data_IF_824008701967
#
_entry.id   IF_824008701967
#
_cell.length_a   1.000
_cell.length_b   1.000
_cell.length_c   1.000
_cell.angle_alpha   90.00
_cell.angle_beta   90.00
_cell.angle_gamma   90.00
#
_symmetry.space_group_name_H-M   'P 1'
#
loop_
_entity.id
_entity.type
_entity.pdbx_description
1 polymer ?
#
# COMPACT_ATOMS: atom_id res chain seq x y z
N UNK A 1 -71.86 48.26 -28.35
CA UNK A 1 -71.85 46.54 -27.96
C UNK A 1 -69.79 46.27 -27.28
N UNK A 2 -70.12 46.03 -26.97
CA UNK A 2 -69.64 44.32 -25.68
C UNK A 2 -68.58 43.89 -26.84
N UNK A 3 -68.07 42.86 -25.73
CA UNK A 3 -67.35 42.34 -24.64
C UNK A 3 -66.18 42.76 -24.13
N UNK A 4 -65.77 42.94 -23.32
CA UNK A 4 -64.67 41.95 -22.37
C UNK A 4 -64.44 40.23 -22.50
N UNK A 5 -63.47 40.10 -22.34
CA UNK A 5 -62.02 38.74 -22.84
C UNK A 5 -61.28 39.37 -21.98
N UNK A 6 -60.29 39.01 -20.96
CA UNK A 6 -60.06 38.11 -19.76
C UNK A 6 -59.10 36.89 -20.65
N UNK A 7 -58.29 37.14 -19.57
CA UNK A 7 -56.85 35.87 -19.62
C UNK A 7 -55.62 35.84 -20.74
N UNK A 8 -54.76 35.26 -20.51
CA UNK A 8 -54.11 34.53 -19.66
C UNK A 8 -52.37 34.87 -18.99
N UNK A 9 -52.11 34.59 -18.18
CA UNK A 9 -50.85 34.39 -17.25
C UNK A 9 -50.23 33.71 -18.34
N UNK A 10 -48.96 33.31 -18.79
CA UNK A 10 -48.25 32.16 -18.94
C UNK A 10 -47.06 32.50 -18.00
N UNK A 11 -47.12 31.36 -16.68
CA UNK A 11 -46.24 31.63 -16.04
C UNK A 11 -44.91 30.78 -16.39
N UNK A 12 -43.77 30.99 -16.51
CA UNK A 12 -42.50 30.49 -17.16
C UNK A 12 -42.17 29.84 -15.68
N UNK A 13 -42.59 28.32 -15.36
CA UNK A 13 -42.48 27.81 -15.03
C UNK A 13 -40.33 27.10 -15.62
N UNK A 14 -39.73 27.54 -14.85
CA UNK A 14 -38.30 27.31 -15.35
C UNK A 14 -38.03 25.85 -14.49
N UNK A 15 -38.43 24.35 -14.68
CA UNK A 15 -38.16 23.53 -14.23
C UNK A 15 -36.71 22.81 -15.18
N UNK A 16 -35.85 23.77 -13.67
CA UNK A 16 -34.38 22.97 -13.99
C UNK A 16 -34.36 21.09 -14.14
N UNK A 17 -34.71 20.57 -14.96
CA UNK A 17 -34.41 18.98 -14.74
C UNK A 17 -32.42 18.88 -14.95
N UNK A 18 -32.65 18.47 -13.53
CA UNK A 18 -31.13 18.19 -13.17
C UNK A 18 -31.04 17.12 -13.90
N UNK A 19 -30.17 17.46 -14.82
CA UNK A 19 -29.49 16.37 -15.68
C UNK A 19 -28.78 15.31 -14.87
N UNK A 20 -28.98 13.63 -14.45
CA UNK A 20 -28.08 12.93 -13.57
C UNK A 20 -27.65 12.09 -14.63
N UNK A 21 -26.15 12.98 -15.12
CA UNK A 21 -25.97 11.76 -16.25
C UNK A 21 -25.28 10.66 -15.34
N UNK A 22 -26.10 9.46 -15.74
CA UNK A 22 -24.71 8.27 -14.97
C UNK A 22 -23.42 8.06 -15.59
N UNK A 23 -22.47 8.30 -14.42
CA UNK A 23 -21.23 8.16 -15.22
C UNK A 23 -21.25 6.55 -15.62
N UNK A 24 -21.66 6.04 -16.87
CA UNK A 24 -21.41 4.69 -17.24
C UNK A 24 -20.04 4.32 -17.96
N UNK A 25 -19.34 5.46 -18.22
CA UNK A 25 -18.33 5.28 -19.58
C UNK A 25 -17.14 4.73 -18.21
N UNK A 26 -16.51 3.32 -19.06
CA UNK A 26 -15.15 3.76 -18.77
C UNK A 26 -13.89 3.83 -18.68
N UNK A 27 -13.44 4.86 -17.83
CA UNK A 27 -12.13 5.32 -17.87
C UNK A 27 -10.71 4.69 -16.84
N UNK A 28 -10.21 5.15 -18.53
CA UNK A 28 -8.59 4.61 -18.01
C UNK A 28 -7.94 5.88 -17.55
N UNK A 29 -6.74 5.49 -16.92
CA UNK A 29 -5.54 6.46 -16.28
C UNK A 29 -4.73 5.20 -16.13
N UNK A 30 -3.58 6.37 -17.15
CA UNK A 30 -2.34 5.85 -16.62
C UNK A 30 -1.13 6.71 -15.89
N UNK A 31 -1.19 5.70 -14.83
CA UNK A 31 0.07 6.51 -13.40
C UNK A 31 1.27 6.29 -14.79
N UNK A 32 1.52 7.60 -15.41
CA UNK A 32 2.77 7.98 -16.06
C UNK A 32 3.74 8.61 -14.66
N UNK A 33 5.02 8.09 -14.50
CA UNK A 33 5.41 8.86 -13.75
C UNK A 33 5.72 10.10 -13.41
N UNK A 34 4.82 10.33 -11.95
CA UNK A 34 4.63 10.95 -11.15
C UNK A 34 5.95 12.03 -10.48
N UNK A 35 6.13 13.38 -11.02
CA UNK A 35 7.22 14.11 -10.22
C UNK A 35 8.21 13.68 -9.46
N UNK A 36 8.96 12.88 -9.57
CA UNK A 36 9.42 12.47 -7.87
C UNK A 36 9.76 14.35 -7.22
N UNK A 37 8.36 13.66 -6.13
CA UNK A 37 8.61 14.55 -4.89
C UNK A 37 9.81 14.02 -3.90
N UNK A 38 10.49 14.99 -3.69
CA UNK A 38 11.97 14.89 -3.25
C UNK A 38 11.38 14.01 -1.53
N UNK A 39 11.50 12.87 -1.23
CA UNK A 39 10.94 12.44 0.01
C UNK A 39 11.72 12.43 0.94
N UNK A 40 11.86 12.73 2.30
CA UNK A 40 12.48 12.70 3.54
C UNK A 40 13.51 11.68 3.71
N UNK A 41 14.68 11.46 4.12
CA UNK A 41 15.42 10.31 4.54
C UNK A 41 14.61 9.67 5.54
N UNK A 42 14.45 8.09 5.72
CA UNK A 42 13.96 7.83 6.56
C UNK A 42 15.32 6.73 7.63
N UNK A 43 14.79 7.00 9.07
CA UNK A 43 16.04 6.26 9.56
C UNK A 43 14.84 5.65 10.72
N UNK A 44 15.82 4.30 11.21
CA UNK A 44 15.19 2.89 12.30
C UNK A 44 16.22 2.99 13.08
N UNK A 45 16.29 3.54 14.41
CA UNK A 45 17.36 3.22 15.59
C UNK A 45 18.50 3.16 14.85
N UNK A 46 18.93 4.79 14.19
CA UNK A 46 19.91 5.67 13.34
C UNK A 46 20.43 4.80 12.36
N UNK A 47 19.44 3.87 11.65
CA UNK A 47 20.02 3.22 10.13
C UNK A 47 18.95 3.65 9.36
N UNK A 48 19.66 4.21 7.92
CA UNK A 48 18.86 4.49 6.90
C UNK A 48 18.07 3.32 6.64
N UNK A 49 16.87 3.25 6.33
CA UNK A 49 16.16 2.71 5.83
C UNK A 49 15.17 2.77 4.57
N UNK A 50 15.99 3.48 3.65
CA UNK A 50 15.02 4.67 2.44
C UNK A 50 13.68 4.39 2.78
N UNK A 51 12.68 3.98 1.73
CA UNK A 51 11.06 4.03 1.29
C UNK A 51 10.57 2.32 2.35
N UNK A 52 11.44 2.31 3.04
CA UNK A 52 10.93 0.64 3.78
C UNK A 52 10.36 0.82 5.17
N UNK A 53 9.22 1.51 5.12
CA UNK A 53 8.40 1.78 6.18
C UNK A 53 7.30 0.55 6.13
N UNK A 54 6.67 -0.08 5.52
CA UNK A 54 5.32 -0.90 5.34
C UNK A 54 5.64 -2.20 6.51
N UNK A 55 6.84 -2.25 6.72
CA UNK A 55 7.14 -4.05 7.55
C UNK A 55 7.13 -3.19 8.86
N UNK A 56 7.57 -2.13 9.26
CA UNK A 56 7.73 -1.99 10.69
C UNK A 56 6.35 -1.82 11.39
N UNK A 57 6.57 -2.45 12.65
CA UNK A 57 5.63 -2.74 13.76
C UNK A 57 5.99 -1.11 14.37
N UNK A 58 4.43 -0.51 14.08
CA UNK A 58 4.04 0.92 14.08
C UNK A 58 3.61 0.60 15.66
N UNK A 59 3.13 -0.38 16.84
CA UNK A 59 3.20 -0.42 18.21
C UNK A 59 3.94 -0.76 18.71
N UNK A 60 5.57 -0.63 18.23
CA UNK A 60 6.72 -0.67 18.81
C UNK A 60 7.51 0.21 18.81
N UNK A 61 7.34 1.50 17.58
CA UNK A 61 7.79 3.04 17.58
C UNK A 61 7.89 3.34 19.17
N UNK A 62 8.68 4.76 20.06
CA UNK A 62 8.33 4.71 20.84
C UNK A 62 8.17 6.31 20.30
N UNK A 63 9.38 6.66 19.37
CA UNK A 63 9.29 8.30 19.19
C UNK A 63 9.46 8.29 17.55
N UNK A 64 8.88 9.30 17.29
CA UNK A 64 9.43 9.96 15.68
C UNK A 64 9.92 10.93 15.87
N UNK A 65 10.71 11.94 15.72
CA UNK A 65 11.35 12.93 15.00
C UNK A 65 11.33 13.72 13.51
N UNK A 66 11.07 14.43 13.29
CA UNK A 66 11.12 15.17 12.21
C UNK A 66 12.22 15.95 12.12
N UNK A 67 12.86 16.42 10.94
CA UNK A 67 13.85 17.25 10.86
C UNK A 67 14.12 17.96 9.27
N UNK A 68 14.09 19.18 9.53
CA UNK A 68 13.50 19.87 7.67
C UNK A 68 14.77 20.00 7.19
N UNK A 69 15.89 19.89 7.98
CA UNK A 69 17.21 19.92 6.83
C UNK A 69 17.69 18.95 5.99
N UNK A 70 18.25 19.27 5.20
CA UNK A 70 18.17 18.66 3.63
C UNK A 70 19.76 17.09 4.41
N UNK A 71 18.99 16.47 4.26
CA UNK A 71 20.12 15.40 4.21
C UNK A 71 20.68 14.57 2.61
N UNK A 72 21.90 14.19 2.57
CA UNK A 72 22.49 13.02 1.65
C UNK A 72 22.56 11.84 2.05
N UNK A 73 22.38 10.81 1.66
CA UNK A 73 22.70 9.39 1.47
C UNK A 73 23.10 8.99 0.37
N UNK A 74 24.55 8.30 -0.07
CA UNK A 74 25.03 7.75 -1.23
C UNK A 74 24.85 8.70 -1.98
N UNK A 75 24.76 9.74 -1.91
CA UNK A 75 25.05 10.84 -3.17
C UNK A 75 23.19 11.40 -3.26
N UNK A 76 22.74 10.13 -2.95
CA UNK A 76 20.93 11.15 -3.01
C UNK A 76 21.05 12.28 -2.07
N UNK A 77 19.82 13.36 -2.46
CA UNK A 77 19.69 14.39 -1.40
C UNK A 77 18.32 14.14 -1.08
N UNK A 78 17.65 14.40 0.17
CA UNK A 78 16.49 14.31 0.53
C UNK A 78 15.99 15.77 1.25
N UNK A 79 14.72 15.97 1.10
CA UNK A 79 14.10 16.99 1.44
C UNK A 79 13.90 16.91 3.13
N UNK A 80 14.60 16.68 4.21
CA UNK A 80 14.63 16.53 5.78
C UNK A 80 14.46 15.51 6.00
N UNK A 81 14.40 14.68 7.06
CA UNK A 81 15.01 13.30 8.02
C UNK A 81 13.74 13.04 8.83
N UNK A 82 13.32 11.48 9.07
CA UNK A 82 12.59 11.13 9.72
C UNK A 82 13.25 10.14 10.55
N UNK A 83 13.11 10.57 11.69
CA UNK A 83 13.84 9.46 12.86
C UNK A 83 12.84 8.76 13.70
N UNK A 84 13.16 7.37 13.75
CA UNK A 84 12.02 6.36 14.52
C UNK A 84 13.09 5.95 15.18
N UNK A 85 12.23 5.98 16.48
CA UNK A 85 13.29 5.27 17.53
C UNK A 85 11.70 3.99 18.02
N UNK A 86 12.46 3.03 18.43
CA UNK A 86 11.49 1.60 18.38
C UNK A 86 12.08 1.35 19.91
N UNK A 87 11.01 1.09 21.03
CA UNK A 87 10.73 0.80 22.50
C UNK A 87 11.72 0.23 22.41
N UNK A 88 12.66 0.26 23.62
CA UNK A 88 14.06 -0.58 24.38
C UNK A 88 14.16 -2.23 24.15
N UNK A 89 12.76 -2.63 24.73
CA UNK A 89 12.68 -4.44 24.29
C UNK A 89 12.09 -4.66 23.02
N UNK A 90 12.37 -3.92 21.72
CA UNK A 90 12.09 -3.81 20.62
C UNK A 90 13.17 -3.96 19.74
N UNK A 91 13.80 -4.77 18.63
CA UNK A 91 15.06 -5.04 18.11
C UNK A 91 14.74 -5.37 16.78
N UNK A 92 14.44 -4.19 15.99
CA UNK A 92 13.73 -4.72 14.52
C UNK A 92 15.28 -5.56 13.70
N UNK A 93 14.89 -6.74 13.11
CA UNK A 93 16.14 -7.12 12.38
C UNK A 93 15.68 -7.42 11.24
N UNK A 94 16.69 -5.87 10.40
CA UNK A 94 16.21 -5.93 9.00
C UNK A 94 17.13 -6.60 7.82
N UNK A 95 16.52 -7.00 7.16
CA UNK A 95 16.93 -7.84 5.78
C UNK A 95 16.46 -7.41 4.56
N UNK A 96 17.22 -7.17 3.32
CA UNK A 96 16.63 -7.00 2.44
C UNK A 96 15.51 -7.91 1.48
N UNK A 97 14.69 -7.67 0.91
CA UNK A 97 13.31 -8.39 0.22
C UNK A 97 14.07 -9.76 -1.05
N UNK A 98 15.27 -9.59 -1.16
CA UNK A 98 16.23 -10.03 -2.19
C UNK A 98 16.55 -11.12 -1.19
N UNK A 99 17.21 -10.80 -0.18
CA UNK A 99 17.86 -11.92 0.79
C UNK A 99 16.85 -12.71 1.87
N UNK A 100 15.56 -11.84 2.15
CA UNK A 100 14.41 -12.65 2.47
C UNK A 100 14.09 -13.87 1.27
N UNK A 101 14.13 -13.46 0.43
CA UNK A 101 13.26 -14.51 -1.06
C UNK A 101 14.44 -15.58 -1.13
N UNK A 102 16.03 -15.35 -1.14
CA UNK A 102 17.11 -16.42 -0.55
C UNK A 102 16.77 -17.30 0.61
N UNK A 103 16.41 -16.58 1.94
CA UNK A 103 16.33 -17.25 3.04
C UNK A 103 15.22 -18.54 3.44
N UNK A 104 13.62 -17.94 2.74
CA UNK A 104 12.80 -18.02 3.22
C UNK A 104 11.91 -18.93 1.80
N UNK A 105 12.38 -18.31 0.80
CA UNK A 105 11.81 -19.55 -0.59
C UNK A 105 12.78 -19.90 -1.26
N UNK A 106 12.20 -21.16 -2.62
CA UNK A 106 13.17 -21.66 -3.15
C UNK A 106 12.86 -21.02 -4.44
N UNK A 107 12.73 -20.01 -5.21
CA UNK A 107 12.33 -19.08 -5.94
C UNK A 107 13.59 -17.95 -6.42
N UNK A 108 14.41 -18.34 -6.02
CA UNK A 108 15.93 -17.67 -6.20
C UNK A 108 16.05 -17.04 -7.79
N UNK A 109 15.73 -17.81 -8.93
CA UNK A 109 16.08 -17.19 -9.68
C UNK A 109 14.86 -17.17 -10.65
N UNK A 110 13.96 -16.73 -10.23
CA UNK A 110 12.33 -16.68 -11.01
C UNK A 110 12.20 -15.06 -10.89
N UNK A 111 11.71 -14.29 -12.28
CA UNK A 111 11.20 -12.84 -11.30
C UNK A 111 9.80 -13.18 -10.46
N UNK A 112 10.02 -11.89 -9.41
CA UNK A 112 9.52 -11.86 -8.44
C UNK A 112 8.61 -10.14 -8.11
N UNK A 113 7.39 -10.50 -7.57
CA UNK A 113 6.83 -9.19 -7.42
C UNK A 113 6.13 -9.52 -6.09
N UNK A 114 7.17 -8.69 -5.30
CA UNK A 114 6.49 -8.38 -3.79
C UNK A 114 5.11 -7.34 -3.18
N UNK A 115 4.68 -8.23 -3.02
CA UNK A 115 3.51 -7.08 -1.70
C UNK A 115 3.61 -7.70 -0.19
N UNK A 116 3.51 -6.28 0.36
CA UNK A 116 3.40 -6.21 1.91
C UNK A 116 1.99 -5.79 2.21
N UNK A 117 1.24 -6.88 2.96
CA UNK A 117 -0.56 -6.27 3.65
C UNK A 117 -1.17 -5.91 2.21
N UNK A 118 -1.24 -6.47 0.89
CA UNK A 118 -1.51 -6.11 -0.30
C UNK A 118 -1.38 -4.76 -1.14
N UNK A 119 -0.38 -4.27 -0.60
CA UNK A 119 0.32 -3.10 -1.41
C UNK A 119 1.74 -4.05 -1.90
N UNK A 120 1.60 -3.14 -3.37
CA UNK A 120 2.63 -3.74 -4.06
C UNK A 120 4.25 -2.85 -3.73
N UNK A 121 5.37 -3.64 -3.93
CA UNK A 121 6.09 -2.96 -3.40
C UNK A 121 7.03 -2.43 -4.54
N UNK A 122 7.01 -1.60 -4.88
CA UNK A 122 7.91 -0.06 -6.36
C UNK A 122 8.64 -0.03 -5.96
N UNK A 123 9.78 -0.37 -6.02
CA UNK A 123 11.55 0.06 -5.15
C UNK A 123 12.45 -1.49 -5.73
N UNK A 124 14.15 -0.78 -5.53
CA UNK A 124 15.22 -1.57 -5.51
C UNK A 124 14.68 -2.63 -4.40
N UNK A 125 14.77 -4.24 -4.77
CA UNK A 125 14.48 -5.31 -3.64
C UNK A 125 16.00 -5.50 -3.02
N UNK A 126 17.34 -5.24 -3.48
CA UNK A 126 18.33 -5.18 -2.76
C UNK A 126 18.56 -4.20 -1.91
N UNK A 127 17.88 -3.25 -1.60
CA UNK A 127 18.10 -1.78 -0.73
C UNK A 127 16.56 -1.83 -0.11
N UNK A 128 15.23 -2.36 -0.30
CA UNK A 128 14.13 -2.21 0.35
C UNK A 128 14.53 -3.62 1.53
N UNK A 129 14.09 -3.09 2.51
CA UNK A 129 13.87 -3.32 3.93
C UNK A 129 12.71 -3.95 4.85
N UNK A 130 12.82 -5.11 5.35
CA UNK A 130 12.11 -5.86 6.05
C UNK A 130 12.35 -6.03 7.50
N UNK A 131 11.34 -5.67 8.40
CA UNK A 131 11.61 -6.09 9.84
C UNK A 131 11.49 -7.86 9.79
N UNK A 132 12.09 -8.49 9.87
CA UNK A 132 11.49 -10.02 9.87
C UNK A 132 11.01 -10.62 11.40
N UNK A 133 11.21 -10.12 12.27
CA UNK A 133 10.97 -10.08 13.48
C UNK A 133 9.02 -9.52 13.37
N UNK A 134 8.68 -8.25 12.46
CA UNK A 134 7.26 -8.17 12.22
C UNK A 134 6.68 -9.04 10.85
N UNK A 135 7.15 -10.11 10.34
CA UNK A 135 6.60 -10.85 9.16
C UNK A 135 6.08 -12.09 9.73
N UNK A 136 4.39 -12.31 9.72
CA UNK A 136 3.61 -12.67 10.03
C UNK A 136 3.35 -14.36 9.17
N UNK A 137 3.15 -13.87 7.76
CA UNK A 137 3.16 -14.94 6.95
C UNK A 137 3.92 -14.42 5.87
N UNK A 138 4.22 -16.03 5.01
CA UNK A 138 4.33 -15.57 3.63
C UNK A 138 3.71 -16.65 2.26
N UNK A 139 3.14 -15.66 1.77
CA UNK A 139 2.49 -16.51 0.35
C UNK A 139 3.32 -16.37 -1.03
N UNK A 140 3.51 -17.29 -1.08
CA UNK A 140 4.32 -17.62 -2.67
C UNK A 140 3.21 -18.01 -3.74
N UNK A 141 2.65 -17.12 -4.47
CA UNK A 141 1.69 -17.60 -5.85
C UNK A 141 2.74 -17.63 -7.09
N UNK A 142 2.44 -18.67 -8.09
CA UNK A 142 2.97 -18.32 -9.26
C UNK A 142 1.42 -17.51 -10.37
N UNK A 143 2.07 -16.66 -11.33
CA UNK A 143 1.06 -16.41 -12.07
C UNK A 143 1.71 -16.80 -13.45
N UNK A 144 0.83 -17.58 -14.16
CA UNK A 144 1.13 -18.17 -15.38
C UNK A 144 0.14 -17.77 -16.39
N UNK A 145 0.90 -16.84 -17.87
CA UNK A 145 -0.42 -16.63 -18.53
C UNK A 145 0.34 -16.50 -19.65
N UNK A 146 0.66 -17.91 -20.64
CA UNK A 146 1.35 -18.07 -22.25
C UNK A 146 0.93 -17.04 -23.05
N UNK A 147 -0.13 -17.21 -23.22
CA UNK A 147 -0.82 -15.89 -24.16
C UNK A 147 -0.78 -14.91 -24.24
N UNK A 148 -0.12 -14.52 -22.94
CA UNK A 148 0.31 -12.79 -22.36
C UNK A 148 2.05 -12.67 -22.57
N UNK A 149 2.28 -14.23 -22.28
CA UNK A 149 4.17 -14.23 -22.51
C UNK A 149 4.68 -14.13 -20.77
N UNK A 150 3.80 -13.84 -19.63
CA UNK A 150 3.92 -13.90 -18.38
C UNK A 150 3.85 -15.51 -17.76
N UNK A 151 5.15 -14.89 -17.17
CA UNK A 151 5.50 -15.98 -15.93
C UNK A 151 6.67 -14.90 -14.71
N UNK A 152 5.59 -15.11 -13.41
CA UNK A 152 5.44 -14.27 -12.60
C UNK A 152 5.78 -14.91 -11.21
N UNK A 153 6.48 -14.83 -10.33
CA UNK A 153 5.97 -15.16 -8.84
C UNK A 153 5.28 -14.15 -8.18
N UNK A 154 4.29 -14.23 -7.53
CA UNK A 154 3.90 -13.07 -6.24
C UNK A 154 3.92 -13.30 -5.20
N UNK A 155 5.09 -12.59 -4.49
CA UNK A 155 5.57 -12.94 -2.99
C UNK A 155 4.60 -12.03 -1.96
N UNK A 156 3.32 -12.68 -1.43
CA UNK A 156 3.06 -11.79 -0.59
C UNK A 156 3.23 -11.70 0.90
N UNK A 157 3.93 -10.78 1.59
CA UNK A 157 4.43 -10.75 3.12
C UNK A 157 2.66 -10.03 3.63
N UNK A 158 2.91 -10.97 4.80
CA UNK A 158 1.71 -10.41 5.76
C UNK A 158 2.13 -9.96 7.20
N UNK A 159 2.26 -8.47 7.52
CA UNK A 159 2.72 -8.36 8.87
C UNK A 159 2.08 -8.53 9.97
N UNK A 160 2.64 -8.51 11.30
CA UNK A 160 1.96 -9.07 12.70
C UNK A 160 0.97 -8.29 13.13
N UNK A 161 0.28 -7.36 12.22
CA UNK A 161 -1.09 -6.88 12.99
C UNK A 161 -2.46 -7.33 13.61
N UNK A 162 -2.80 -6.78 14.12
CA UNK A 162 -4.19 -7.69 14.37
C UNK A 162 -4.99 -7.76 13.86
N UNK A 163 -5.07 -7.00 12.81
CA UNK A 163 -5.95 -7.08 11.65
C UNK A 163 -5.72 -8.45 10.81
N UNK A 164 -4.20 -8.51 10.48
CA UNK A 164 -3.81 -9.39 9.62
C UNK A 164 -4.07 -10.42 9.98
N UNK A 165 -3.97 -10.52 11.69
CA UNK A 165 -3.78 -12.02 12.62
C UNK A 165 -5.24 -12.34 12.80
N UNK A 166 -6.22 -11.09 12.46
CA UNK A 166 -7.89 -11.76 12.84
C UNK A 166 -8.03 -12.29 11.72
N UNK A 167 -7.71 -11.33 10.01
CA UNK A 167 -8.03 -11.54 8.83
C UNK A 167 -8.22 -13.01 8.41
N UNK A 168 -6.78 -13.37 8.47
CA UNK A 168 -5.99 -14.90 8.35
C UNK A 168 -6.66 -15.82 9.17
N UNK A 169 -6.85 -15.57 10.41
CA UNK A 169 -7.58 -16.89 11.51
C UNK A 169 -9.04 -16.91 10.76
N UNK A 170 -9.71 -15.94 10.61
CA UNK A 170 -11.41 -15.95 10.00
C UNK A 170 -11.28 -16.67 8.67
N UNK A 171 -10.08 -16.28 7.79
CA UNK A 171 -10.19 -17.33 6.21
C UNK A 171 -10.11 -18.58 6.73
N UNK A 172 -9.28 -18.86 7.46
CA UNK A 172 -8.80 -20.30 7.76
C UNK A 172 -9.69 -21.01 9.10
N UNK A 173 -10.62 -20.38 9.07
CA UNK A 173 -11.78 -20.98 10.01
C UNK A 173 -13.28 -20.90 8.71
N UNK A 174 -13.19 -20.33 8.41
CA UNK A 174 -14.03 -20.41 6.91
C UNK A 174 -14.21 -21.78 6.06
N UNK A 175 -12.84 -21.75 5.62
CA UNK A 175 -12.24 -22.56 5.03
C UNK A 175 -12.31 -24.28 6.18
N UNK A 176 -11.94 -24.23 6.84
CA UNK A 176 -12.64 -25.61 7.75
C UNK A 176 -13.47 -25.63 8.44
N UNK A 177 -14.25 -24.84 8.29
CA UNK A 177 -16.05 -25.10 9.10
C UNK A 177 -16.58 -25.37 10.27
N UNK A 178 -15.65 -25.03 10.86
CA UNK A 178 -15.68 -25.26 12.58
C UNK A 178 -15.76 -23.74 13.26
N UNK A 179 -17.02 -24.00 14.20
CA UNK A 179 -17.19 -22.57 15.15
C UNK A 179 -16.47 -22.51 16.17
N UNK A 180 -15.39 -21.65 16.25
CA UNK A 180 -15.04 -21.22 17.59
C UNK A 180 -16.22 -20.80 18.31
N UNK A 181 -16.38 -21.19 19.55
CA UNK A 181 -17.06 -20.78 20.59
C UNK A 181 -16.48 -20.18 21.45
N UNK A 182 -16.80 -18.61 21.35
CA UNK A 182 -15.94 -18.31 22.68
C UNK A 182 -16.60 -18.26 24.15
#
# INVERSE_FOLDING_TARGET
MKHLFLFLLIASGATSYAQTTADSAIKVSYSSNLPQIKQPAYYLNGQFIGSSLQSINIKMIENITVLKEIDSVNGVQYNGKILITTKANYVPKLISLNEFKFKYTNIADKSVLFMIDGGIVNADYDKYLVDENNVFHVFVDEVNNPKEKLRLVVVKLLTKTDENIKNYNEVRIRSLGVPVKQ
#
